data_IF_414883350688
#
_entry.id   IF_414883350688
#
_cell.length_a   1.000
_cell.length_b   1.000
_cell.length_c   1.000
_cell.angle_alpha   90.00
_cell.angle_beta   90.00
_cell.angle_gamma   90.00
#
_symmetry.space_group_name_H-M   'P 1'
#
loop_
_entity.id
_entity.type
_entity.pdbx_description
1 polymer ?
#
# COMPACT_ATOMS: atom_id res chain seq x y z
N UNK A 1 12.41 -53.27 73.84
CA UNK A 1 11.80 -54.16 72.14
C UNK A 1 11.20 -52.77 71.92
N UNK A 2 10.99 -52.48 70.62
CA UNK A 2 10.06 -52.05 69.70
C UNK A 2 9.42 -50.42 70.35
N UNK A 3 9.09 -49.90 69.63
CA UNK A 3 9.73 -48.96 68.04
C UNK A 3 8.51 -48.02 67.87
N UNK A 4 8.58 -46.78 67.49
CA UNK A 4 8.09 -45.61 66.30
C UNK A 4 7.20 -44.97 67.13
N UNK A 5 7.13 -44.00 67.90
CA UNK A 5 7.13 -42.56 66.89
C UNK A 5 5.85 -42.12 66.13
N UNK A 6 5.18 -40.98 67.03
CA UNK A 6 4.42 -39.84 66.44
C UNK A 6 5.60 -38.27 67.16
N UNK A 7 5.97 -37.16 66.47
CA UNK A 7 6.09 -36.59 66.97
C UNK A 7 5.87 -34.84 66.36
N UNK A 8 4.42 -34.12 67.19
CA UNK A 8 3.88 -33.30 66.86
C UNK A 8 5.13 -32.34 66.37
N UNK A 9 4.50 -31.15 65.91
CA UNK A 9 4.48 -29.52 65.80
C UNK A 9 4.36 -28.40 64.69
N UNK A 10 3.30 -27.77 64.72
CA UNK A 10 2.85 -26.56 64.16
C UNK A 10 3.96 -25.77 63.97
N UNK A 11 3.27 -24.94 62.65
CA UNK A 11 3.39 -23.63 62.07
C UNK A 11 4.96 -22.67 62.41
N UNK A 12 5.53 -21.85 61.36
CA UNK A 12 5.25 -20.62 61.22
C UNK A 12 5.40 -20.11 59.54
N UNK A 13 4.91 -19.26 59.47
CA UNK A 13 4.60 -18.50 58.39
C UNK A 13 6.00 -17.60 58.10
N UNK A 14 6.15 -17.52 56.21
CA UNK A 14 7.50 -17.06 56.32
C UNK A 14 7.42 -16.60 54.68
N UNK A 15 6.91 -15.35 54.34
CA UNK A 15 6.60 -15.09 52.78
C UNK A 15 7.83 -14.30 52.76
N UNK A 16 8.16 -14.86 51.61
CA UNK A 16 9.58 -14.13 50.61
C UNK A 16 9.15 -13.76 49.62
N UNK A 17 9.83 -12.00 49.73
CA UNK A 17 9.60 -11.26 48.53
C UNK A 17 10.86 -11.45 47.98
N UNK A 18 11.26 -11.75 46.56
CA UNK A 18 12.60 -11.56 46.22
C UNK A 18 12.07 -10.82 44.89
N UNK A 19 12.51 -9.79 45.06
CA UNK A 19 13.11 -8.52 44.35
C UNK A 19 14.67 -8.97 43.98
N UNK A 20 14.67 -9.59 42.59
CA UNK A 20 16.13 -9.53 41.91
C UNK A 20 16.06 -8.32 40.71
N UNK A 21 16.25 -7.25 41.05
CA UNK A 21 17.13 -6.54 39.57
C UNK A 21 18.57 -6.90 39.53
N UNK A 22 18.57 -7.51 38.19
CA UNK A 22 19.79 -8.03 37.96
C UNK A 22 20.66 -6.86 37.16
N UNK A 23 21.09 -5.93 36.99
CA UNK A 23 21.62 -4.69 36.30
C UNK A 23 22.88 -5.98 35.54
N UNK A 24 22.94 -5.72 34.24
CA UNK A 24 23.39 -6.21 33.60
C UNK A 24 23.90 -5.54 32.02
N UNK A 25 24.66 -4.56 31.78
CA UNK A 25 25.20 -3.18 30.79
C UNK A 25 24.27 -3.45 29.32
N UNK A 26 23.96 -1.85 29.48
CA UNK A 26 23.51 -1.54 28.80
C UNK A 26 24.58 -1.52 27.31
N UNK A 27 25.12 -2.50 26.77
CA UNK A 27 25.47 -2.02 25.01
C UNK A 27 24.77 -1.55 24.61
N UNK A 28 24.99 -0.15 23.83
CA UNK A 28 24.29 0.14 23.08
C UNK A 28 24.49 -0.49 21.47
N UNK A 29 23.64 -1.02 21.03
CA UNK A 29 23.84 -1.86 19.76
C UNK A 29 23.50 -0.05 19.43
N UNK A 30 24.53 0.36 18.55
CA UNK A 30 24.58 0.95 17.26
C UNK A 30 24.35 -0.02 16.52
N UNK A 31 22.79 -0.05 15.86
CA UNK A 31 22.79 -0.80 14.60
C UNK A 31 23.42 0.03 13.23
N UNK A 32 24.62 -0.06 13.23
CA UNK A 32 25.24 -0.13 12.08
C UNK A 32 24.85 -0.69 10.38
N UNK A 33 23.27 -0.89 10.27
CA UNK A 33 22.88 -1.34 9.38
C UNK A 33 23.35 -0.76 7.93
N UNK A 34 24.56 -1.25 7.50
CA UNK A 34 25.25 -1.55 6.25
C UNK A 34 23.95 -2.50 5.43
N UNK A 35 23.00 -1.62 4.84
CA UNK A 35 22.22 -2.23 3.94
C UNK A 35 23.21 -2.59 2.50
N UNK A 36 23.52 -3.65 2.37
CA UNK A 36 23.75 -4.65 1.24
C UNK A 36 22.28 -4.49 0.23
N UNK A 37 22.95 -3.69 -0.32
CA UNK A 37 22.75 -3.58 -1.85
C UNK A 37 22.80 -4.53 -2.13
N UNK A 38 21.22 -5.50 -2.43
CA UNK A 38 20.54 -6.51 -2.53
C UNK A 38 20.46 -6.56 -4.14
N UNK A 39 21.57 -6.38 -5.11
CA UNK A 39 21.19 -6.53 -6.61
C UNK A 39 20.27 -7.48 -7.13
N UNK A 40 19.13 -8.02 -6.42
CA UNK A 40 18.38 -9.22 -7.15
C UNK A 40 16.80 -8.71 -7.18
N UNK A 41 16.16 -8.91 -7.83
CA UNK A 41 14.74 -9.05 -7.73
C UNK A 41 14.21 -10.27 -7.25
N UNK A 42 13.01 -10.30 -6.65
CA UNK A 42 12.70 -11.22 -6.03
C UNK A 42 11.55 -11.76 -6.87
N UNK A 43 11.49 -12.94 -7.73
CA UNK A 43 10.62 -13.57 -8.53
C UNK A 43 9.63 -14.84 -8.00
N UNK A 44 8.90 -14.76 -8.34
CA UNK A 44 7.88 -15.78 -7.91
C UNK A 44 7.04 -16.59 -8.61
N UNK A 45 7.45 -17.77 -8.72
CA UNK A 45 7.18 -18.97 -9.62
C UNK A 45 5.36 -19.94 -9.59
N UNK A 46 4.47 -19.67 -10.11
CA UNK A 46 3.33 -19.43 -9.51
C UNK A 46 3.28 -21.57 -9.84
N UNK A 47 3.98 -21.96 -10.63
CA UNK A 47 4.16 -23.17 -10.66
C UNK A 47 4.23 -24.19 -9.52
N UNK A 48 5.18 -23.53 -8.38
CA UNK A 48 5.48 -23.57 -7.45
C UNK A 48 4.19 -23.51 -6.11
N UNK A 49 3.38 -23.32 -6.59
CA UNK A 49 2.46 -23.46 -6.09
C UNK A 49 1.70 -24.94 -5.33
N UNK A 50 1.84 -25.18 -4.15
CA UNK A 50 0.94 -26.66 -3.69
C UNK A 50 0.34 -27.25 -4.16
N UNK A 51 0.44 -28.47 -4.72
CA UNK A 51 -1.01 -29.37 -4.77
C UNK A 51 -1.37 -29.81 -3.75
N UNK A 52 -2.33 -28.94 -3.01
CA UNK A 52 -3.06 -29.48 -1.45
C UNK A 52 -4.31 -28.28 -1.37
N UNK A 53 -4.65 -28.59 -0.16
CA UNK A 53 -5.83 -27.75 0.29
C UNK A 53 -5.47 -26.03 0.47
N UNK A 54 -4.02 -25.95 1.38
CA UNK A 54 -3.67 -24.42 1.22
C UNK A 54 -3.31 -23.92 -0.63
N UNK A 55 -3.18 -24.89 -1.28
CA UNK A 55 -2.32 -24.19 -2.73
C UNK A 55 -3.46 -23.74 -3.42
N UNK A 56 -4.91 -24.98 -3.17
CA UNK A 56 -6.16 -24.34 -3.69
C UNK A 56 -6.34 -22.57 -3.20
N UNK A 57 -6.61 -22.74 -2.01
CA UNK A 57 -6.54 -21.35 -1.47
C UNK A 57 -5.77 -20.43 -2.17
N UNK A 58 -4.32 -20.64 -2.32
CA UNK A 58 -3.37 -19.42 -2.85
C UNK A 58 -3.73 -19.36 -4.16
N UNK A 59 -4.31 -20.40 -5.00
CA UNK A 59 -4.18 -20.57 -6.71
C UNK A 59 -5.54 -19.18 -6.63
N UNK A 60 -6.57 -19.28 -5.82
CA UNK A 60 -7.94 -18.50 -5.95
C UNK A 60 -7.35 -16.99 -5.52
N UNK A 61 -6.34 -17.20 -4.14
CA UNK A 61 -6.09 -15.84 -3.63
C UNK A 61 -5.52 -14.59 -5.02
N UNK A 62 -4.39 -15.94 -5.98
CA UNK A 62 -4.19 -15.26 -7.14
C UNK A 62 -5.04 -14.60 -8.06
N UNK A 63 -5.91 -15.41 -8.45
CA UNK A 63 -6.94 -15.35 -9.50
C UNK A 63 -7.80 -14.28 -8.83
N UNK A 64 -8.19 -13.92 -7.56
CA UNK A 64 -8.97 -12.76 -7.16
C UNK A 64 -8.07 -11.71 -7.21
N UNK A 65 -6.50 -11.65 -7.25
CA UNK A 65 -5.92 -10.73 -7.81
C UNK A 65 -5.76 -9.81 -9.44
N UNK A 66 -5.61 -11.14 -10.21
CA UNK A 66 -5.32 -10.73 -11.43
C UNK A 66 -7.11 -10.63 -12.41
N UNK A 67 -8.09 -11.30 -11.58
CA UNK A 67 -9.29 -10.91 -12.29
C UNK A 67 -10.41 -10.56 -10.70
N UNK A 68 -10.12 -9.43 -10.27
CA UNK A 68 -10.86 -8.76 -9.43
C UNK A 68 -12.13 -9.05 -9.30
N UNK A 69 -11.99 -7.96 -10.68
CA UNK A 69 -13.82 -7.39 -10.96
C UNK A 69 -14.67 -8.57 -11.48
N UNK A 70 -13.97 -9.60 -11.93
CA UNK A 70 -14.75 -11.08 -12.16
C UNK A 70 -15.16 -11.85 -10.71
N UNK A 71 -14.95 -11.89 -10.21
CA UNK A 71 -14.66 -12.54 -9.27
C UNK A 71 -15.71 -11.51 -7.82
N UNK A 72 -15.49 -10.70 -7.41
CA UNK A 72 -15.96 -9.44 -6.35
C UNK A 72 -16.52 -8.22 -7.18
N UNK A 73 -16.67 -7.75 -8.30
CA UNK A 73 -16.57 -6.62 -8.77
C UNK A 73 -18.55 -6.05 -9.16
N UNK A 74 -19.00 -5.49 -9.78
CA UNK A 74 -20.29 -5.17 -9.84
C UNK A 74 -20.75 -5.61 -10.65
N UNK A 75 -20.19 -6.78 -11.60
CA UNK A 75 -20.69 -8.12 -12.05
C UNK A 75 -20.60 -9.52 -11.74
N UNK A 76 -19.79 -9.50 -10.49
CA UNK A 76 -18.68 -10.71 -9.56
C UNK A 76 -19.97 -11.67 -9.60
N UNK A 77 -18.75 -12.66 -9.71
CA UNK A 77 -19.60 -14.25 -9.78
C UNK A 77 -19.88 -14.17 -8.05
N UNK A 78 -18.83 -14.06 -7.35
CA UNK A 78 -18.72 -14.54 -6.00
C UNK A 78 -19.06 -13.02 -5.27
N UNK A 79 -20.33 -12.41 -5.78
CA UNK A 79 -20.77 -11.34 -4.91
C UNK A 79 -20.05 -9.94 -5.76
N UNK A 80 -20.75 -9.09 -4.44
CA UNK A 80 -20.65 -7.29 -5.60
C UNK A 80 -20.29 -6.31 -4.50
N UNK A 81 -18.80 -6.90 -4.44
CA UNK A 81 -17.67 -5.63 -3.51
C UNK A 81 -17.53 -4.71 -3.65
N UNK A 82 -17.34 -4.59 -5.30
CA UNK A 82 -16.47 -3.17 -5.50
C UNK A 82 -17.72 -2.62 -6.38
N UNK A 83 -17.48 -1.11 -6.64
CA UNK A 83 -18.21 0.22 -6.93
C UNK A 83 -17.77 0.36 -8.89
N UNK A 84 -16.55 -0.46 -9.19
CA UNK A 84 -15.69 -0.37 -9.83
C UNK A 84 -15.39 -1.29 -10.63
N UNK A 85 -15.16 -1.68 -12.19
CA UNK A 85 -14.35 -3.06 -12.81
C UNK A 85 -12.82 -2.74 -12.58
N UNK A 86 -12.43 -2.33 -11.97
CA UNK A 86 -10.66 -2.48 -12.12
C UNK A 86 -10.32 -3.54 -11.00
N UNK A 87 -9.03 -4.09 -11.32
CA UNK A 87 -8.64 -5.10 -10.95
C UNK A 87 -7.06 -4.51 -9.87
N UNK A 88 -7.35 -5.53 -8.41
CA UNK A 88 -6.13 -5.24 -7.93
C UNK A 88 -4.93 -5.10 -8.60
N UNK A 89 -4.21 -5.84 -9.84
CA UNK A 89 -3.65 -5.67 -10.85
C UNK A 89 -3.04 -4.35 -11.24
N UNK A 90 -4.30 -3.31 -11.58
CA UNK A 90 -4.00 -1.82 -12.09
C UNK A 90 -3.12 -1.42 -11.20
N UNK A 91 -2.94 -1.51 -10.33
CA UNK A 91 -1.80 -0.85 -9.02
C UNK A 91 -1.02 -2.15 -8.75
N UNK A 92 -1.21 -3.28 -8.41
CA UNK A 92 -0.19 -4.05 -7.90
C UNK A 92 0.05 -5.27 -9.09
N UNK A 93 0.89 -4.62 -9.84
CA UNK A 93 1.34 -5.33 -11.14
C UNK A 93 1.91 -6.89 -10.55
N UNK A 94 1.74 -7.79 -12.06
CA UNK A 94 2.34 -9.45 -11.80
C UNK A 94 1.41 -9.93 -10.42
N UNK A 95 0.53 -9.68 -10.10
CA UNK A 95 -0.21 -10.16 -8.93
C UNK A 95 0.42 -9.55 -7.69
N UNK A 96 0.62 -8.66 -7.78
CA UNK A 96 1.74 -7.80 -6.53
C UNK A 96 2.91 -8.10 -6.33
N UNK A 97 3.42 -9.09 -7.19
CA UNK A 97 4.97 -9.52 -7.32
C UNK A 97 5.84 -8.29 -7.99
N UNK A 98 5.42 -7.71 -8.93
CA UNK A 98 6.18 -6.63 -9.54
C UNK A 98 7.22 -5.97 -8.98
N UNK A 99 8.82 -5.79 -8.84
CA UNK A 99 9.13 -4.75 -8.25
C UNK A 99 8.73 -3.57 -8.32
N UNK A 100 8.79 -2.26 -7.77
CA UNK A 100 8.43 -1.14 -7.55
C UNK A 100 6.92 -0.77 -7.75
N UNK A 101 6.34 -1.44 -8.12
CA UNK A 101 4.97 -1.29 -8.40
C UNK A 101 4.00 -1.78 -6.73
N UNK A 102 4.24 -1.15 -5.98
CA UNK A 102 3.52 -1.72 -4.57
C UNK A 102 3.68 -2.40 -4.24
N UNK A 103 4.43 -3.38 -4.68
CA UNK A 103 4.83 -4.99 -4.16
C UNK A 103 4.13 -5.45 -2.18
N UNK A 104 3.57 -6.79 -2.53
CA UNK A 104 2.77 -6.93 -1.82
C UNK A 104 3.50 -8.52 -1.20
N UNK A 105 4.85 -8.41 -1.60
CA UNK A 105 5.15 -9.79 -1.13
C UNK A 105 5.78 -9.87 0.01
N UNK A 106 6.04 -9.00 1.06
CA UNK A 106 6.67 -8.60 2.20
C UNK A 106 4.78 -8.17 3.11
N UNK A 107 3.98 -8.16 2.49
CA UNK A 107 2.72 -7.60 3.04
C UNK A 107 2.69 -8.76 4.20
N UNK A 108 2.77 -9.86 4.10
CA UNK A 108 2.01 -11.00 5.49
C UNK A 108 3.22 -10.66 6.78
N UNK A 109 4.34 -10.36 6.74
CA UNK A 109 5.26 -10.30 7.55
C UNK A 109 5.31 -8.87 8.34
N UNK A 110 4.60 -7.56 7.53
CA UNK A 110 4.13 -6.35 7.57
C UNK A 110 3.13 -6.06 8.68
N UNK A 111 2.29 -6.63 8.60
CA UNK A 111 1.06 -6.80 9.58
C UNK A 111 0.62 -7.65 10.53
N UNK A 112 0.08 -7.53 12.41
CA UNK A 112 -0.59 -6.28 12.32
C UNK A 112 -0.39 -4.70 12.16
N UNK A 113 -0.31 -3.75 11.52
CA UNK A 113 0.32 -2.29 11.52
C UNK A 113 -0.40 -0.89 12.04
N UNK A 114 -0.25 -0.66 12.82
CA UNK A 114 -0.29 1.15 12.88
C UNK A 114 -0.71 1.89 11.26
N UNK A 115 -2.22 2.25 11.07
CA UNK A 115 -2.52 2.72 10.56
C UNK A 115 -2.82 4.57 10.11
N UNK A 116 -2.47 5.25 10.09
CA UNK A 116 -2.47 6.65 10.70
C UNK A 116 -4.05 7.40 10.30
N UNK A 117 -4.48 6.62 9.04
CA UNK A 117 -5.65 6.53 8.38
C UNK A 117 -6.75 6.25 9.24
N UNK A 118 -6.28 5.22 9.88
CA UNK A 118 -7.75 4.77 11.26
C UNK A 118 -7.52 4.79 12.32
N UNK A 119 -6.15 5.62 12.09
CA UNK A 119 -5.48 5.74 14.16
C UNK A 119 -5.51 4.44 14.62
N UNK A 120 -5.52 3.12 14.17
CA UNK A 120 -5.42 2.14 14.60
C UNK A 120 -4.56 1.03 14.35
N UNK A 121 -3.64 -0.41 14.62
CA UNK A 121 -3.25 -1.26 14.06
C UNK A 121 -4.43 -1.55 13.51
N UNK A 122 -4.40 -2.14 12.12
CA UNK A 122 -5.16 -3.08 11.07
C UNK A 122 -4.19 -4.46 11.19
N UNK A 123 -5.28 -5.46 11.11
CA UNK A 123 -4.96 -6.34 10.52
C UNK A 123 -4.69 -6.92 8.60
N UNK A 124 -3.97 -7.98 8.32
CA UNK A 124 -3.89 -7.91 7.22
C UNK A 124 -4.84 -7.52 6.35
N UNK A 125 -6.31 -8.17 6.90
CA UNK A 125 -7.59 -8.37 6.49
C UNK A 125 -8.27 -7.08 6.50
N UNK A 126 -8.38 -6.25 6.95
CA UNK A 126 -8.61 -5.16 7.05
C UNK A 126 -7.74 -4.39 5.98
N UNK A 127 -6.58 -4.62 5.87
CA UNK A 127 -5.89 -3.87 4.76
C UNK A 127 -6.29 -4.11 3.58
N UNK A 128 -6.70 -5.41 3.33
CA UNK A 128 -7.59 -5.99 1.88
C UNK A 128 -8.68 -4.64 1.71
N UNK A 129 -9.44 -4.98 2.95
CA UNK A 129 -10.35 -3.78 2.79
C UNK A 129 -10.38 -2.65 2.35
N UNK A 130 -9.36 -2.20 2.89
CA UNK A 130 -8.89 -0.77 2.35
C UNK A 130 -8.75 -0.57 1.24
N UNK A 131 -8.42 -1.31 0.60
CA UNK A 131 -7.84 -1.46 -0.61
C UNK A 131 -9.41 -1.65 -1.77
N UNK A 132 -10.06 -2.41 -1.15
CA UNK A 132 -11.55 -2.45 -1.34
C UNK A 132 -12.54 -1.50 -1.47
N UNK A 133 -12.53 -0.55 -0.76
CA UNK A 133 -13.46 0.55 -0.06
C UNK A 133 -12.54 1.51 -0.64
N UNK A 134 -11.68 1.55 -1.14
CA UNK A 134 -10.71 3.10 -1.48
C UNK A 134 -10.48 3.09 -2.86
N UNK A 135 -9.56 2.67 -3.76
CA UNK A 135 -9.48 2.77 -4.74
C UNK A 135 -10.72 1.87 -5.51
N UNK A 136 -11.46 1.43 -4.87
CA UNK A 136 -12.58 0.54 -5.82
C UNK A 136 -14.00 1.02 -5.46
N UNK A 137 -13.91 2.14 -4.53
CA UNK A 137 -15.38 2.57 -4.28
C UNK A 137 -16.60 1.65 -3.87
N UNK A 138 -16.00 0.77 -3.25
CA UNK A 138 -16.53 -0.78 -2.42
C UNK A 138 -16.78 -0.96 -1.01
N UNK A 139 -17.39 -1.97 -0.88
CA UNK A 139 -17.92 -2.49 0.51
C UNK A 139 -17.04 -3.78 1.17
N UNK A 140 -16.40 -3.44 2.37
CA UNK A 140 -15.38 -4.56 2.91
C UNK A 140 -16.50 -5.94 2.62
N UNK A 141 -15.54 -7.53 2.37
CA UNK A 141 -15.86 -8.18 2.42
C UNK A 141 -15.97 -8.49 4.19
N UNK A 142 -16.46 -9.73 3.97
CA UNK A 142 -16.57 -10.33 5.79
C UNK A 142 -15.00 -11.03 5.94
N UNK A 143 -14.22 -10.81 7.17
CA UNK A 143 -13.18 -10.68 7.25
C UNK A 143 -12.70 -12.71 7.09
N UNK A 144 -13.77 -13.35 7.38
CA UNK A 144 -13.62 -14.86 7.44
C UNK A 144 -14.37 -15.26 6.29
N UNK A 145 -14.79 -14.38 4.99
CA UNK A 145 -14.88 -14.84 3.87
C UNK A 145 -14.13 -15.91 3.14
N UNK A 146 -14.40 -16.79 2.35
CA UNK A 146 -13.56 -17.73 1.30
C UNK A 146 -12.19 -16.60 0.53
N UNK A 147 -13.22 -15.48 0.10
CA UNK A 147 -12.17 -14.86 -0.75
C UNK A 147 -11.28 -13.74 0.22
N UNK A 148 -11.31 -13.26 1.17
CA UNK A 148 -10.84 -12.85 2.48
C UNK A 148 -9.27 -14.09 2.92
N UNK A 149 -10.17 -15.26 2.78
CA UNK A 149 -8.37 -16.18 3.44
C UNK A 149 -7.91 -16.63 2.04
N UNK A 150 -8.50 -16.26 0.87
CA UNK A 150 -8.00 -16.47 -0.14
C UNK A 150 -6.72 -16.14 -0.37
N UNK A 151 -6.70 -14.65 -0.46
CA UNK A 151 -5.71 -13.38 -0.77
C UNK A 151 -5.38 -13.40 0.63
N UNK A 152 -5.31 -13.57 1.79
CA UNK A 152 -4.30 -14.00 3.04
C UNK A 152 -3.26 -15.32 2.75
N UNK A 153 -3.97 -16.17 2.06
CA UNK A 153 -3.36 -17.64 2.13
C UNK A 153 -2.10 -16.81 0.57
N UNK A 154 -2.88 -16.68 -0.29
CA UNK A 154 -2.16 -15.61 -1.12
C UNK A 154 -0.68 -15.10 -0.83
N UNK A 155 -1.13 -14.13 0.02
CA UNK A 155 0.04 -12.79 0.51
C UNK A 155 0.85 -13.74 1.64
N UNK A 156 0.72 -14.76 2.22
CA UNK A 156 1.52 -15.94 2.91
C UNK A 156 2.06 -16.29 2.32
N UNK A 157 1.81 -17.14 1.19
CA UNK A 157 2.35 -17.59 0.00
C UNK A 157 3.46 -17.02 -0.65
N UNK A 158 3.15 -16.21 -1.45
CA UNK A 158 4.35 -15.21 -2.15
C UNK A 158 5.62 -14.13 -1.26
N UNK A 159 4.91 -14.25 0.54
CA UNK A 159 6.07 -13.90 1.59
C UNK A 159 6.87 -14.81 1.96
N UNK A 160 6.49 -16.55 1.53
CA UNK A 160 7.63 -17.32 1.83
C UNK A 160 8.82 -17.33 1.15
N UNK A 161 8.89 -16.42 -0.02
CA UNK A 161 9.96 -16.28 -0.79
C UNK A 161 10.75 -15.18 -0.30
N UNK A 162 10.88 -14.43 0.44
CA UNK A 162 11.64 -13.50 1.30
C UNK A 162 11.93 -13.71 2.75
N UNK A 163 12.92 -13.74 2.65
CA UNK A 163 13.57 -14.08 4.31
C UNK A 163 13.26 -12.84 5.28
N UNK A 164 12.93 -12.94 6.41
CA UNK A 164 12.86 -12.04 7.28
C UNK A 164 13.24 -11.09 7.96
N UNK A 165 14.70 -10.82 6.97
CA UNK A 165 15.69 -9.57 7.28
C UNK A 165 15.75 -9.04 5.88
N UNK A 166 15.19 -9.41 4.75
CA UNK A 166 16.01 -9.47 3.95
C UNK A 166 15.93 -7.92 3.18
N UNK A 167 16.33 -7.11 2.94
CA UNK A 167 16.20 -6.26 1.97
C UNK A 167 16.54 -6.53 0.68
N UNK A 168 15.12 -6.00 -0.84
CA UNK A 168 15.55 -6.43 -1.87
C UNK A 168 15.09 -5.54 -3.05
N UNK A 169 15.58 -5.12 -3.77
CA UNK A 169 15.08 -3.89 -4.80
C UNK A 169 13.51 -4.55 -5.37
N UNK A 170 12.98 -3.34 -5.46
CA UNK A 170 11.73 -3.00 -5.53
C UNK A 170 10.68 -3.54 -5.03
N UNK A 171 11.00 -3.80 -3.63
CA UNK A 171 10.11 -3.95 -2.13
C UNK A 171 9.45 -2.79 -2.17
N UNK A 172 9.71 -1.49 -2.14
CA UNK A 172 9.47 0.05 -2.23
C UNK A 172 8.87 0.46 -3.50
N UNK A 173 8.13 1.47 -3.66
CA UNK A 173 8.13 2.17 -5.27
C UNK A 173 9.27 3.37 -5.40
N UNK A 174 10.03 3.50 -6.59
CA UNK A 174 11.11 4.18 -6.54
C UNK A 174 11.12 5.40 -5.87
N UNK A 175 11.87 5.84 -5.49
CA UNK A 175 12.43 7.12 -4.98
C UNK A 175 12.41 8.48 -6.37
N UNK A 176 12.30 9.73 -5.91
CA UNK A 176 12.17 10.55 -6.81
C UNK A 176 12.48 11.44 -5.93
N UNK A 177 13.96 12.93 -6.33
CA UNK A 177 13.67 14.03 -6.56
C UNK A 177 12.42 15.37 -6.25
N UNK A 178 12.19 15.84 -5.24
CA UNK A 178 11.56 17.24 -5.41
C UNK A 178 11.99 18.21 -5.81
N UNK A 179 11.30 18.67 -7.03
CA UNK A 179 11.95 19.48 -7.51
C UNK A 179 11.29 21.76 -6.81
N UNK A 180 12.16 22.46 -6.99
CA UNK A 180 11.64 23.69 -6.02
C UNK A 180 10.78 24.16 -6.83
N UNK A 181 9.42 23.68 -8.29
CA UNK A 181 8.78 24.14 -8.73
C UNK A 181 7.55 22.72 -7.83
N UNK A 182 6.11 23.43 -8.08
CA UNK A 182 5.13 22.64 -7.87
C UNK A 182 4.74 22.09 -9.44
N UNK A 183 4.34 20.89 -9.03
CA UNK A 183 3.63 20.01 -10.22
C UNK A 183 2.44 20.95 -11.28
N UNK A 184 2.33 20.51 -12.08
CA UNK A 184 1.74 21.28 -12.86
C UNK A 184 0.70 20.54 -14.12
N UNK A 185 -0.59 20.61 -13.64
CA UNK A 185 -1.52 20.08 -14.22
C UNK A 185 -1.78 20.42 -15.85
N UNK A 186 -1.31 21.72 -16.09
CA UNK A 186 -1.06 22.46 -17.63
C UNK A 186 0.60 21.49 -18.62
N UNK A 187 1.16 21.30 -17.74
CA UNK A 187 2.26 20.86 -18.03
C UNK A 187 2.05 18.98 -18.13
N UNK A 188 1.49 18.73 -17.35
CA UNK A 188 1.37 17.26 -16.89
C UNK A 188 0.15 16.69 -18.29
N UNK A 189 -0.62 17.78 -18.65
CA UNK A 189 -1.68 17.64 -19.90
C UNK A 189 -0.92 17.19 -20.94
N UNK A 190 0.12 17.79 -21.77
CA UNK A 190 0.73 17.87 -22.32
C UNK A 190 1.60 16.32 -22.69
N UNK A 191 1.99 15.79 -21.13
CA UNK A 191 2.71 14.82 -21.03
C UNK A 191 1.84 13.48 -21.05
N UNK A 192 0.59 13.68 -20.77
CA UNK A 192 -0.58 12.54 -20.62
C UNK A 192 -0.81 12.92 -22.04
N UNK A 193 -0.96 13.50 -23.26
CA UNK A 193 -1.48 13.16 -24.31
C UNK A 193 -0.22 12.91 -25.04
N UNK A 194 0.71 12.56 -25.02
CA UNK A 194 1.95 12.30 -25.65
C UNK A 194 2.30 10.86 -25.16
N UNK A 195 2.23 10.60 -23.53
CA UNK A 195 2.67 9.30 -23.16
C UNK A 195 1.74 8.03 -22.48
N UNK A 196 0.49 8.60 -22.52
CA UNK A 196 -1.25 8.20 -22.10
C UNK A 196 -1.93 7.57 -22.89
N UNK A 197 -2.21 8.78 -23.38
CA UNK A 197 -3.47 8.70 -24.61
C UNK A 197 -3.95 7.30 -25.47
N UNK A 198 -2.93 6.80 -25.71
CA UNK A 198 -3.03 5.66 -26.86
C UNK A 198 -3.61 4.22 -26.38
N UNK A 199 -2.98 4.37 -24.48
CA UNK A 199 -3.55 3.21 -23.86
C UNK A 199 -5.03 3.42 -22.90
N UNK A 200 -4.78 4.92 -22.08
CA UNK A 200 -5.99 5.28 -21.49
C UNK A 200 -6.80 6.04 -21.78
N UNK A 201 -6.68 6.23 -22.77
CA UNK A 201 -7.54 7.02 -23.81
C UNK A 201 -7.26 8.75 -23.88
N UNK A 202 -8.41 9.65 -24.65
CA UNK A 202 -7.81 11.09 -24.52
C UNK A 202 -9.18 11.56 -23.30
N UNK A 203 -10.06 10.96 -22.48
CA UNK A 203 -10.84 11.35 -21.34
C UNK A 203 -10.23 10.00 -20.44
N UNK A 204 -9.25 9.52 -20.59
CA UNK A 204 -8.94 8.70 -19.07
C UNK A 204 -9.78 7.47 -18.83
N UNK A 205 -10.72 6.85 -19.97
CA UNK A 205 -11.49 6.26 -19.70
C UNK A 205 -10.97 4.76 -20.01
N UNK A 206 -10.24 4.52 -19.74
CA UNK A 206 -9.25 3.06 -20.26
C UNK A 206 -10.21 2.75 -21.50
N UNK A 207 -9.58 0.97 -21.19
CA UNK A 207 -10.07 0.48 -22.54
C UNK A 207 -10.37 -1.04 -21.88
N UNK A 208 -11.68 -1.78 -22.40
CA UNK A 208 -12.16 -3.15 -21.52
C UNK A 208 -11.44 -3.74 -22.44
N UNK A 209 -11.36 -4.81 -21.42
CA UNK A 209 -11.50 -6.60 -22.54
C UNK A 209 -12.30 -6.65 -23.04
N UNK A 210 -12.41 -7.57 -23.95
CA UNK A 210 -13.34 -8.23 -25.48
C UNK A 210 -14.60 -8.48 -24.48
N UNK A 211 -14.51 -9.04 -23.24
CA UNK A 211 -16.11 -9.61 -23.00
C UNK A 211 -16.50 -8.79 -21.79
N UNK A 212 -15.63 -7.44 -21.24
CA UNK A 212 -16.48 -6.49 -20.64
C UNK A 212 -16.31 -6.40 -19.01
N UNK A 213 -15.37 -7.90 -18.82
CA UNK A 213 -15.34 -8.07 -17.53
C UNK A 213 -14.77 -7.08 -16.46
N UNK A 214 -13.85 -6.11 -17.47
CA UNK A 214 -12.64 -5.45 -16.29
C UNK A 214 -12.10 -4.70 -18.04
N UNK A 215 -11.01 -4.36 -17.51
CA UNK A 215 -10.03 -3.73 -18.34
C UNK A 215 -8.68 -4.28 -18.44
N UNK A 216 -8.36 -4.21 -19.71
CA UNK A 216 -7.08 -4.40 -20.37
C UNK A 216 -6.16 -3.33 -19.74
N UNK A 217 -6.49 -1.56 -20.02
CA UNK A 217 -5.73 -0.61 -19.72
C UNK A 217 -7.03 0.18 -18.66
N UNK A 218 -6.79 0.07 -17.36
CA UNK A 218 -7.63 0.77 -16.40
C UNK A 218 -8.22 2.19 -17.02
N UNK A 219 -9.12 2.97 -16.31
CA UNK A 219 -9.60 4.11 -16.41
C UNK A 219 -9.22 4.72 -15.38
N UNK A 220 -8.44 5.95 -15.59
CA UNK A 220 -7.64 6.86 -14.76
C UNK A 220 -8.71 8.12 -13.84
N UNK A 221 -9.63 8.20 -14.26
CA UNK A 221 -11.01 9.18 -13.65
C UNK A 221 -12.00 8.51 -14.52
N UNK A 222 -13.61 9.33 -14.18
CA UNK A 222 -14.38 8.81 -14.54
C UNK A 222 -14.78 8.07 -13.74
N UNK A 223 -16.40 7.73 -13.97
CA UNK A 223 -16.92 6.62 -12.95
C UNK A 223 -16.60 5.32 -12.37
N UNK A 224 -15.66 4.88 -13.45
CA UNK A 224 -15.14 3.67 -13.25
C UNK A 224 -13.95 3.94 -12.85
N UNK A 225 -13.39 4.81 -12.43
CA UNK A 225 -11.86 5.03 -12.12
C UNK A 225 -11.96 5.25 -10.66
N UNK A 226 -10.53 5.08 -9.78
CA UNK A 226 -10.73 5.25 -8.20
C UNK A 226 -10.81 6.47 -7.81
N UNK A 227 -11.33 6.22 -6.54
CA UNK A 227 -11.59 7.53 -5.93
C UNK A 227 -10.57 8.33 -5.01
N UNK A 228 -10.54 9.64 -4.89
CA UNK A 228 -10.20 10.84 -4.07
C UNK A 228 -9.27 10.12 -3.30
N UNK A 229 -10.03 8.92 -2.08
CA UNK A 229 -9.27 8.17 -0.94
C UNK A 229 -8.41 7.07 -1.23
N UNK A 230 -8.39 6.95 -2.58
CA UNK A 230 -7.28 5.83 -3.17
C UNK A 230 -5.77 6.57 -2.66
N UNK A 231 -5.03 5.95 -2.24
CA UNK A 231 -3.47 6.28 -1.93
C UNK A 231 -3.06 6.80 -3.93
N UNK A 232 -3.25 6.10 -4.57
CA UNK A 232 -3.63 6.48 -5.87
C UNK A 232 -3.56 8.04 -6.45
N UNK A 233 -4.33 8.73 -5.53
CA UNK A 233 -4.98 9.74 -5.78
C UNK A 233 -3.94 10.98 -5.25
N UNK A 234 -2.42 10.39 -4.86
CA UNK A 234 -1.36 11.65 -3.92
C UNK A 234 -0.71 11.77 -4.99
N UNK A 235 -0.17 13.03 -5.45
CA UNK A 235 0.38 13.36 -6.50
C UNK A 235 1.99 12.57 -6.18
N UNK A 236 2.72 12.62 -4.90
CA UNK A 236 3.83 11.92 -4.63
C UNK A 236 3.88 10.76 -4.96
N UNK A 237 2.43 9.70 -4.44
CA UNK A 237 2.96 8.16 -4.76
C UNK A 237 2.34 8.05 -5.61
N UNK A 238 1.54 8.80 -6.77
CA UNK A 238 1.35 8.31 -8.03
C UNK A 238 2.92 8.35 -9.07
N UNK A 239 3.73 9.48 -8.69
CA UNK A 239 4.78 10.29 -9.45
C UNK A 239 5.86 8.89 -9.53
N UNK A 240 6.04 8.26 -8.09
CA UNK A 240 6.91 7.18 -7.71
C UNK A 240 6.55 5.81 -8.72
N UNK A 241 5.08 5.53 -8.58
CA UNK A 241 4.25 4.78 -9.26
C UNK A 241 5.00 4.82 -10.81
N UNK A 242 4.22 5.98 -11.55
CA UNK A 242 4.81 6.05 -12.93
C UNK A 242 6.05 5.97 -13.38
N UNK A 243 6.70 6.64 -12.20
CA UNK A 243 8.20 6.43 -12.66
C UNK A 243 8.72 5.36 -13.10
N UNK A 244 8.29 4.24 -12.19
CA UNK A 244 8.66 3.05 -12.00
C UNK A 244 7.88 2.02 -13.58
N UNK A 245 6.93 2.38 -13.80
CA UNK A 245 5.80 1.32 -14.39
C UNK A 245 5.20 2.27 -15.43
N UNK A 246 5.38 3.11 -16.09
CA UNK A 246 4.51 3.97 -17.11
C UNK A 246 5.82 4.94 -18.23
N UNK A 247 5.36 5.11 -19.18
CA UNK A 247 4.60 4.21 -20.16
C UNK A 247 5.23 2.45 -20.15
N UNK A 248 3.76 1.91 -20.65
CA UNK A 248 4.58 0.61 -19.81
C UNK A 248 4.95 -0.35 -20.99
N UNK A 249 5.48 0.48 -22.11
CA UNK A 249 5.87 -0.26 -23.26
C UNK A 249 7.26 0.24 -23.42
N UNK A 250 7.67 1.39 -22.53
CA UNK A 250 8.80 2.12 -22.45
C UNK A 250 9.31 2.01 -21.48
N UNK A 251 9.09 1.88 -20.24
CA UNK A 251 10.13 1.60 -19.24
C UNK A 251 10.38 0.21 -18.67
N UNK A 252 11.80 0.13 -18.47
CA UNK A 252 12.17 -1.39 -18.33
C UNK A 252 12.65 -1.28 -16.70
N UNK A 253 12.79 -2.66 -16.19
CA UNK A 253 12.98 -2.67 -14.68
C UNK A 253 14.26 -2.11 -14.60
N UNK A 254 14.12 -1.17 -13.01
CA UNK A 254 15.15 -0.51 -12.83
C UNK A 254 15.26 0.69 -13.55
N UNK A 255 15.10 0.92 -14.68
CA UNK A 255 15.22 2.06 -15.67
C UNK A 255 13.86 3.12 -16.15
N UNK A 256 13.62 4.05 -15.30
CA UNK A 256 12.46 5.12 -15.62
C UNK A 256 12.78 5.56 -16.92
N UNK A 257 11.72 5.73 -17.81
CA UNK A 257 11.51 6.71 -18.73
C UNK A 257 11.25 8.07 -18.62
N UNK A 258 10.07 8.47 -17.79
CA UNK A 258 9.99 10.26 -17.15
C UNK A 258 10.85 10.64 -16.00
N UNK A 259 11.17 11.37 -16.24
CA UNK A 259 11.88 12.21 -15.23
C UNK A 259 10.62 12.54 -13.79
N UNK A 260 11.51 13.01 -12.88
CA UNK A 260 10.88 12.93 -11.90
C UNK A 260 10.00 14.37 -12.02
N UNK A 261 10.17 15.06 -12.30
CA UNK A 261 9.28 16.84 -12.69
C UNK A 261 8.12 16.09 -13.87
N UNK A 262 8.47 15.36 -14.92
CA UNK A 262 7.49 14.47 -16.10
C UNK A 262 6.21 13.85 -14.85
N UNK A 263 6.66 12.77 -14.10
CA UNK A 263 6.03 12.13 -13.43
C UNK A 263 5.22 12.70 -12.36
N UNK A 264 5.59 13.83 -11.46
CA UNK A 264 4.83 14.63 -10.96
C UNK A 264 4.06 15.63 -11.63
N UNK A 265 4.26 15.89 -12.62
CA UNK A 265 3.47 16.83 -13.72
C UNK A 265 1.94 15.55 -14.27
N UNK A 266 2.34 15.00 -14.40
CA UNK A 266 1.50 13.55 -15.05
C UNK A 266 0.59 13.01 -13.35
N UNK A 267 0.79 13.21 -12.59
CA UNK A 267 0.08 12.69 -11.66
C UNK A 267 -0.58 14.16 -11.40
N UNK A 268 -0.38 15.21 -11.49
CA UNK A 268 -0.85 16.32 -10.94
C UNK A 268 -2.22 16.65 -11.76
N UNK A 269 -2.00 16.67 -13.10
CA UNK A 269 -2.60 16.37 -14.20
C UNK A 269 -3.87 15.40 -13.88
N UNK A 270 -3.43 14.00 -13.97
CA UNK A 270 -4.64 12.70 -13.48
C UNK A 270 -5.38 12.63 -12.33
N UNK A 271 -4.54 13.32 -10.70
CA UNK A 271 -5.31 13.54 -9.55
C UNK A 271 -5.74 14.79 -9.74
N UNK A 272 -6.32 15.67 -10.75
CA UNK A 272 -6.95 17.12 -10.57
C UNK A 272 -8.31 16.67 -10.90
N UNK A 273 -9.04 16.66 -9.66
CA UNK A 273 -10.71 16.79 -9.36
C UNK A 273 -11.30 17.75 -10.25
N UNK A 274 -10.47 18.59 -10.02
CA UNK A 274 -11.09 20.03 -11.00
C UNK A 274 -11.77 19.82 -12.56
N UNK A 275 -10.66 18.78 -12.87
CA UNK A 275 -10.16 18.59 -14.46
C UNK A 275 -11.41 17.23 -14.31
N UNK A 276 -11.17 16.40 -13.80
CA UNK A 276 -11.57 15.39 -14.08
C UNK A 276 -12.54 14.27 -13.02
N UNK A 277 -13.74 14.23 -13.20
CA UNK A 277 -14.67 13.82 -12.18
C UNK A 277 -14.28 12.60 -11.89
N UNK A 278 -14.65 12.30 -10.93
CA UNK A 278 -14.62 10.92 -10.34
C UNK A 278 -15.83 10.30 -9.52
N UNK A 279 -16.14 9.64 -9.15
CA UNK A 279 -17.00 8.70 -7.84
C UNK A 279 -16.56 9.35 -6.45
N UNK A 280 -17.93 10.13 -6.42
CA UNK A 280 -17.19 10.87 -4.84
C UNK A 280 -17.81 10.09 -3.67
N UNK A 281 -17.41 9.51 -4.03
CA UNK A 281 -17.45 7.90 -2.64
C UNK A 281 -17.55 9.08 -1.12
N UNK A 282 -18.59 9.44 -0.14
CA UNK A 282 -19.30 9.78 0.98
C UNK A 282 -17.29 9.87 1.66
N UNK A 283 -16.70 9.43 1.02
CA UNK A 283 -15.13 9.29 1.91
C UNK A 283 -14.19 10.65 1.54
N UNK A 284 -14.78 11.79 1.15
CA UNK A 284 -14.07 13.19 1.50
C UNK A 284 -14.32 13.39 2.97
N UNK A 285 -14.83 12.62 4.13
CA UNK A 285 -15.07 12.13 5.27
C UNK A 285 -13.57 11.85 5.90
N UNK A 286 -12.67 11.41 5.36
CA UNK A 286 -11.44 10.49 5.86
C UNK A 286 -10.91 11.52 6.73
N UNK A 287 -11.65 10.97 7.78
CA UNK A 287 -11.08 12.36 9.31
C UNK A 287 -10.05 11.39 10.16
N UNK A 288 -8.56 11.83 9.58
CA UNK A 288 -7.22 11.46 10.27
C UNK A 288 -7.78 11.42 12.13
N UNK A 289 -7.73 10.78 12.87
CA UNK A 289 -7.79 10.72 14.33
C UNK A 289 -6.65 11.02 14.40
N UNK A 290 -5.38 11.40 14.25
CA UNK A 290 -4.51 12.61 14.29
C UNK A 290 -4.13 12.98 13.12
N UNK A 291 -3.97 14.84 12.50
CA UNK A 291 -3.28 15.39 11.72
C UNK A 291 -1.95 15.01 11.24
N UNK A 292 -1.22 14.95 12.36
CA UNK A 292 0.57 14.31 11.73
C UNK A 292 0.45 12.81 11.16
N UNK A 293 -0.35 12.55 11.17
CA UNK A 293 -0.50 11.16 10.20
C UNK A 293 -0.59 11.29 9.39
N UNK A 294 -1.55 12.48 8.92
CA UNK A 294 -1.27 13.06 7.13
C UNK A 294 -0.02 12.95 6.59
N UNK A 295 0.10 12.41 4.96
CA UNK A 295 1.25 12.79 3.97
C UNK A 295 1.37 14.12 3.91
N UNK A 296 2.55 14.85 3.43
CA UNK A 296 2.67 15.63 3.05
C UNK A 296 1.98 15.71 1.90
N UNK A 297 1.65 15.04 1.34
CA UNK A 297 1.00 15.17 -0.21
C UNK A 297 -0.77 14.98 -0.52
N UNK A 298 -1.12 14.89 1.17
CA UNK A 298 -2.52 14.92 1.25
C UNK A 298 -3.23 15.88 0.89
N UNK A 299 -4.14 16.36 -0.14
CA UNK A 299 -4.42 17.50 -0.60
C UNK A 299 -5.78 18.11 0.18
N UNK A 300 -5.88 17.30 1.78
CA UNK A 300 -7.26 18.01 2.28
C UNK A 300 -6.76 18.32 3.49
N UNK A 301 -7.37 19.66 4.45
CA UNK A 301 -6.90 19.70 5.45
C UNK A 301 -7.95 19.44 6.89
N UNK A 302 -7.73 19.59 7.97
CA UNK A 302 -6.69 20.43 8.58
C UNK A 302 -5.37 19.58 8.37
N UNK A 303 -4.61 20.64 8.48
CA UNK A 303 -3.00 20.16 8.67
C UNK A 303 -2.14 20.63 9.96
N UNK A 304 -1.04 19.90 10.50
CA UNK A 304 -0.73 20.37 11.43
C UNK A 304 0.71 21.60 11.21
N UNK A 305 0.87 21.67 9.90
CA UNK A 305 1.75 22.89 9.61
C UNK A 305 0.93 23.93 8.99
N UNK A 306 1.35 25.16 7.99
CA UNK A 306 1.32 25.97 8.06
C UNK A 306 1.04 26.28 6.45
N UNK A 307 1.07 24.91 5.37
CA UNK A 307 0.80 25.35 4.41
C UNK A 307 -0.72 25.21 3.49
N UNK A 308 -0.59 25.52 2.56
CA UNK A 308 -2.14 25.22 1.93
C UNK A 308 -2.77 24.20 1.19
N UNK A 309 -3.79 23.65 1.22
CA UNK A 309 -4.18 22.80 0.36
C UNK A 309 -4.09 22.20 -0.81
N UNK A 310 -3.74 23.58 -1.91
CA UNK A 310 -2.52 23.70 -2.76
C UNK A 310 -1.10 22.82 -3.06
N UNK A 311 -0.66 23.60 -1.95
CA UNK A 311 0.39 23.52 -2.18
C UNK A 311 1.09 21.57 -1.37
N UNK A 312 0.14 21.49 -0.58
CA UNK A 312 -0.07 20.23 0.09
C UNK A 312 -0.05 19.10 -1.28
N UNK A 313 -1.12 19.26 -2.41
CA UNK A 313 -1.38 18.82 -3.39
C UNK A 313 -0.19 19.16 -4.57
N UNK A 314 -0.05 19.84 -5.08
CA UNK A 314 1.04 20.51 -6.25
C UNK A 314 2.50 20.53 -5.56
N UNK A 315 2.83 20.79 -4.44
CA UNK A 315 4.30 21.00 -3.71
C UNK A 315 4.59 22.95 -4.44
N UNK A 316 6.05 23.43 -4.34
CA UNK A 316 7.21 22.71 -3.53
C UNK A 316 6.87 21.79 -2.54
N UNK A 317 7.08 20.46 -2.86
CA UNK A 317 7.36 19.62 -1.31
C UNK A 317 8.48 20.10 -0.10
N UNK A 318 9.44 20.81 -1.04
CA UNK A 318 10.64 21.23 -0.12
C UNK A 318 10.52 21.64 0.93
N UNK A 319 9.67 23.15 1.02
CA UNK A 319 9.56 23.72 2.58
C UNK A 319 7.93 23.19 3.10
N UNK A 320 7.42 21.77 2.75
CA UNK A 320 6.96 21.29 3.87
C UNK A 320 7.48 20.07 4.62
N UNK A 321 8.47 19.63 3.84
CA UNK A 321 9.77 18.46 4.47
C UNK A 321 10.38 18.91 4.96
N UNK A 322 11.19 20.40 4.77
CA UNK A 322 12.06 21.39 5.35
C UNK A 322 11.66 22.35 6.92
N UNK A 323 9.84 22.37 6.74
CA UNK A 323 9.08 22.48 8.05
C UNK A 323 9.11 21.34 9.08
N UNK A 324 8.76 20.33 8.71
CA UNK A 324 8.18 19.45 9.12
C UNK A 324 10.02 18.95 10.17
N UNK A 325 11.02 18.91 9.41
CA UNK A 325 12.50 18.66 9.58
C UNK A 325 12.81 19.21 10.88
N UNK A 326 12.36 20.85 11.13
CA UNK A 326 12.57 21.75 11.71
C UNK A 326 11.63 21.57 13.18
N UNK A 327 10.66 20.78 13.33
CA UNK A 327 9.80 20.43 14.07
C UNK A 327 10.07 19.29 14.74
N UNK A 328 11.12 18.66 14.41
CA UNK A 328 11.45 16.85 14.87
C UNK A 328 10.25 15.80 14.20
N UNK A 329 9.64 16.41 13.20
CA UNK A 329 8.63 15.68 12.99
C UNK A 329 9.30 14.72 11.33
N UNK A 330 8.85 13.97 11.25
CA UNK A 330 9.32 12.85 10.06
C UNK A 330 8.13 12.87 8.91
N UNK A 331 8.90 13.64 7.86
CA UNK A 331 7.87 13.48 6.65
C UNK A 331 7.42 12.40 6.24
N UNK A 332 5.86 12.14 5.56
CA UNK A 332 5.75 10.79 5.37
C UNK A 332 4.90 11.29 3.86
N UNK A 333 5.23 10.48 3.09
CA UNK A 333 5.28 10.29 1.69
C UNK A 333 4.91 9.26 1.00
#
# INVERSE_FOLDING_TARGET
MKKNSIISLIAVLIIFILNSCNSSNAKSVEASAQATDADYYITIDASKIPNDKFGESVRYGRELMLRTAYYIGPNGINGKYLGNKMNCTNCHQDAGTKPYSFNLITTNDNYPQFRGREGKVLTLAERVNNCVMHPHNGRPLPLDSKEMVAFLSYYKWINSFVSKDSLFNGAKSIEISFPDIAASPERGKALFIENCVRCHGIDGQGQYNADKSGYVYPPLWGEFGYQPGSSMHRIIKQARWLKANMPYDKVTLGKPYLTDTEALDIAAYVNDDSIHERPNAKTHDIVYPDNKDKSIDYDKGPFVDIFSETQHKYGPYQPIIGYWKKQGWKPVY
#
